data_IF_067616538645
#
_entry.id   IF_067616538645
#
_cell.length_a   1.000
_cell.length_b   1.000
_cell.length_c   1.000
_cell.angle_alpha   90.00
_cell.angle_beta   90.00
_cell.angle_gamma   90.00
#
_symmetry.space_group_name_H-M   'P 1'
#
loop_
_entity.id
_entity.type
_entity.pdbx_description
1 polymer ?
#
# COMPACT_ATOMS: atom_id res chain seq x y z
N UNK A 1 2.34 12.06 1.45
CA UNK A 1 0.90 11.88 2.05
C UNK A 1 -0.27 13.04 2.87
N UNK A 2 0.55 13.91 3.28
CA UNK A 2 -0.03 15.33 3.74
C UNK A 2 -0.77 16.14 2.76
N UNK A 3 -0.61 16.28 1.37
CA UNK A 3 -1.49 16.47 0.26
C UNK A 3 -1.90 15.91 -0.79
N UNK A 4 -2.25 14.16 -0.02
CA UNK A 4 -3.18 13.40 -0.44
C UNK A 4 -4.23 13.64 0.38
N UNK A 5 -4.16 13.52 1.69
CA UNK A 5 -5.18 13.59 2.85
C UNK A 5 -5.78 15.28 2.35
N UNK A 6 -5.48 15.93 1.77
CA UNK A 6 -5.87 17.33 1.79
C UNK A 6 -6.67 17.31 -0.08
N UNK A 7 -6.20 16.61 -0.88
CA UNK A 7 -6.92 16.14 -2.03
C UNK A 7 -8.26 15.65 -2.58
N UNK A 8 -8.02 14.46 -1.19
CA UNK A 8 -8.65 13.55 -1.10
C UNK A 8 -10.54 13.42 -1.06
N UNK A 9 -11.39 13.62 -1.42
CA UNK A 9 -12.87 13.40 -1.04
C UNK A 9 -12.98 13.33 0.49
N UNK A 10 -13.34 13.26 1.13
CA UNK A 10 -13.64 12.15 2.61
C UNK A 10 -14.38 11.28 1.67
N UNK A 11 -13.94 9.50 2.75
CA UNK A 11 -13.57 8.49 2.28
C UNK A 11 -13.12 7.97 0.86
N UNK A 12 -12.20 8.59 0.68
CA UNK A 12 -11.39 8.99 -0.63
C UNK A 12 -10.61 7.70 -0.76
N UNK A 13 -10.23 7.17 -1.92
CA UNK A 13 -9.13 5.89 -1.95
C UNK A 13 -8.23 6.16 -2.07
N UNK A 14 -6.71 5.72 -1.70
CA UNK A 14 -6.11 6.21 -1.81
C UNK A 14 -4.91 5.33 -2.54
N UNK A 15 -3.74 4.81 -3.28
CA UNK A 15 -3.40 3.85 -4.28
C UNK A 15 -1.94 4.43 -4.18
N UNK A 16 -0.62 3.47 -3.79
CA UNK A 16 0.25 3.96 -4.29
C UNK A 16 1.27 2.68 -4.49
N UNK A 17 2.62 2.88 -4.91
CA UNK A 17 3.52 1.30 -5.58
C UNK A 17 4.76 2.20 -4.77
N UNK A 18 5.36 1.63 -3.85
CA UNK A 18 6.64 1.72 -3.11
C UNK A 18 7.67 0.94 -3.24
N UNK A 19 8.75 0.87 -2.86
CA UNK A 19 10.05 -0.13 -2.53
C UNK A 19 9.48 -0.91 -1.09
N UNK A 20 9.50 -2.24 -1.04
CA UNK A 20 9.03 -2.79 -0.23
C UNK A 20 9.95 -2.81 0.95
N UNK A 21 10.88 -2.56 1.01
CA UNK A 21 11.80 -2.28 2.38
C UNK A 21 11.02 -1.00 3.35
N UNK A 22 10.26 -0.11 2.46
CA UNK A 22 10.13 1.24 3.25
C UNK A 22 8.68 0.41 4.12
N UNK A 23 8.19 -0.67 3.99
CA UNK A 23 6.62 -1.00 4.60
C UNK A 23 6.50 -0.48 5.60
N UNK A 24 7.01 -0.65 6.65
CA UNK A 24 7.27 -0.04 8.30
C UNK A 24 6.72 1.25 7.91
N UNK A 25 7.76 2.33 7.38
CA UNK A 25 7.58 3.66 7.02
C UNK A 25 6.32 4.19 6.46
N UNK A 26 6.02 3.16 5.56
CA UNK A 26 5.16 4.10 4.63
C UNK A 26 3.28 4.15 5.47
N UNK A 27 3.37 2.28 6.25
CA UNK A 27 2.53 2.11 7.26
C UNK A 27 2.28 3.14 8.36
N UNK A 28 3.32 3.68 9.45
CA UNK A 28 3.19 4.69 10.00
C UNK A 28 3.08 5.89 9.56
N UNK A 29 3.14 6.13 8.23
CA UNK A 29 2.83 7.23 7.77
C UNK A 29 1.69 7.61 7.46
N UNK A 30 0.97 6.28 7.05
CA UNK A 30 -0.51 6.13 6.44
C UNK A 30 -1.22 6.33 7.93
N UNK A 31 -1.36 5.77 9.35
CA UNK A 31 -2.01 5.97 10.12
C UNK A 31 -2.04 7.58 10.98
N UNK A 32 -0.31 7.89 10.55
CA UNK A 32 0.00 9.61 11.54
C UNK A 32 -1.31 10.35 10.36
N UNK A 33 -1.53 10.06 9.27
CA UNK A 33 -2.13 10.84 8.01
C UNK A 33 -3.84 10.39 8.38
N UNK A 34 -4.23 9.29 9.31
CA UNK A 34 -5.82 9.16 9.60
C UNK A 34 -6.39 8.35 7.84
N UNK A 35 -5.21 7.19 7.07
CA UNK A 35 -5.50 6.48 6.43
C UNK A 35 -5.48 5.31 7.28
N UNK A 36 -6.61 4.18 6.81
CA UNK A 36 -6.67 2.86 7.36
C UNK A 36 -5.91 1.88 5.81
N UNK A 37 -4.92 0.76 5.77
CA UNK A 37 -5.25 0.22 4.97
C UNK A 37 -5.70 -0.60 4.52
N UNK A 38 -6.20 -0.88 3.45
CA UNK A 38 -7.73 -2.20 3.20
C UNK A 38 -6.59 -3.18 2.40
N UNK A 39 -6.20 -2.95 1.20
CA UNK A 39 -4.92 -3.64 0.74
C UNK A 39 -3.27 -3.38 0.55
N UNK A 40 -2.79 -4.70 0.87
CA UNK A 40 -1.30 -4.65 0.43
C UNK A 40 -1.31 -6.11 -0.57
N UNK A 41 -0.41 -5.88 -1.57
CA UNK A 41 0.13 -6.59 -2.38
C UNK A 41 1.65 -6.54 -2.57
N UNK A 42 2.37 -7.36 -2.54
CA UNK A 42 3.69 -7.82 -2.96
C UNK A 42 4.34 -7.75 -4.35
N UNK A 43 4.97 -7.40 -4.85
CA UNK A 43 5.59 -7.43 -6.40
C UNK A 43 7.11 -8.17 -6.06
N UNK A 44 7.54 -9.31 -6.91
CA UNK A 44 8.65 -9.92 -6.75
C UNK A 44 8.66 -9.14 -7.86
N UNK A 45 10.46 -9.97 -8.45
CA UNK A 45 10.87 -9.66 -9.83
C UNK A 45 10.76 -11.41 -10.14
N UNK A 46 11.52 -12.34 -9.34
CA UNK A 46 10.70 -13.31 -9.89
C UNK A 46 10.25 -14.65 -8.96
N UNK A 47 9.82 -15.57 -8.83
CA UNK A 47 8.98 -16.42 -7.55
C UNK A 47 10.46 -16.62 -7.23
N UNK A 48 10.15 -16.87 -5.70
CA UNK A 48 11.02 -17.24 -4.85
C UNK A 48 12.29 -15.94 -4.12
N UNK A 49 11.87 -15.03 -4.91
CA UNK A 49 13.07 -13.99 -4.49
C UNK A 49 11.77 -13.23 -3.35
N UNK A 50 13.36 -11.80 -3.05
CA UNK A 50 12.34 -11.00 -1.77
C UNK A 50 11.81 -9.76 -2.48
N UNK A 51 10.61 -9.64 -2.37
CA UNK A 51 9.61 -8.34 -2.43
C UNK A 51 10.66 -7.09 -2.85
N UNK A 52 10.26 -6.72 -4.08
CA UNK A 52 11.15 -5.01 -4.63
C UNK A 52 10.16 -4.16 -4.48
N UNK A 53 8.83 -4.35 -5.06
CA UNK A 53 7.97 -3.38 -4.70
C UNK A 53 6.72 -3.75 -3.42
N UNK A 54 6.12 -3.27 -2.87
CA UNK A 54 4.32 -2.87 -2.43
C UNK A 54 3.31 -2.28 -3.11
N UNK A 55 2.46 -2.63 -3.22
CA UNK A 55 1.22 -1.94 -4.00
C UNK A 55 0.04 -2.22 -2.38
N UNK A 56 -0.01 -0.67 -2.29
CA UNK A 56 -1.09 -0.27 -0.89
C UNK A 56 -2.28 0.29 -1.90
N UNK A 57 -3.42 0.00 -0.91
CA UNK A 57 -4.56 0.72 -1.02
C UNK A 57 -5.19 0.91 0.54
N UNK A 58 -5.25 2.11 0.65
CA UNK A 58 -5.85 2.43 1.86
C UNK A 58 -7.21 3.49 1.77
N UNK A 59 -7.79 3.90 2.97
CA UNK A 59 -8.98 4.67 2.67
C UNK A 59 -8.90 5.86 4.11
N UNK A 60 -9.28 7.06 3.48
CA UNK A 60 -9.40 8.25 4.34
C UNK A 60 -10.53 8.28 5.35
N UNK A 61 -10.02 8.11 6.98
CA UNK A 61 -11.24 8.27 7.99
C UNK A 61 -11.84 6.91 7.74
N UNK A 62 -11.80 6.12 7.56
CA UNK A 62 -12.56 4.56 7.29
C UNK A 62 -11.92 3.41 7.53
N UNK A 63 -11.78 3.02 8.98
CA UNK A 63 -11.58 1.57 9.47
C UNK A 63 -11.99 0.19 8.34
N UNK A 64 -11.14 -0.49 8.19
CA UNK A 64 -11.41 -1.53 7.06
C UNK A 64 -10.65 -2.65 7.87
N UNK A 65 -10.75 -3.82 7.12
CA UNK A 65 -9.92 -4.93 7.98
C UNK A 65 -8.59 -4.97 6.49
N UNK A 66 -7.45 -5.21 6.71
CA UNK A 66 -6.57 -5.08 6.46
C UNK A 66 -6.11 -6.61 5.57
N UNK A 67 -6.43 -6.68 4.21
CA UNK A 67 -6.28 -8.14 3.10
C UNK A 67 -4.68 -7.83 2.33
N UNK A 68 -4.10 -8.88 2.62
CA UNK A 68 -2.87 -9.31 2.02
C UNK A 68 -3.22 -10.35 0.63
N UNK A 69 -2.82 -9.45 -0.55
CA UNK A 69 -2.90 -10.14 -1.26
C UNK A 69 -1.98 -11.41 -2.07
N UNK A 70 -2.27 -11.91 -3.12
CA UNK A 70 -1.07 -12.93 -3.58
C UNK A 70 -0.26 -12.25 -4.27
N UNK A 71 0.85 -12.60 -4.30
CA UNK A 71 1.87 -11.65 -4.48
C UNK A 71 1.84 -11.54 -6.13
N UNK A 72 3.07 -10.22 -6.61
CA UNK A 72 2.77 -10.56 -8.29
C UNK A 72 4.12 -10.74 -8.47
N UNK A 73 4.29 -11.52 -9.87
CA UNK A 73 5.47 -11.76 -10.19
C UNK A 73 5.77 -10.71 -11.62
N UNK A 74 6.64 -9.80 -11.90
CA UNK A 74 7.09 -8.92 -12.59
C UNK A 74 7.37 -9.84 -14.71
N UNK A 75 8.42 -10.91 -13.65
CA UNK A 75 9.03 -11.49 -15.25
C UNK A 75 8.00 -12.52 -15.35
N UNK A 76 6.97 -12.38 -16.20
CA UNK A 76 6.91 -13.47 -16.54
C UNK A 76 7.94 -13.97 -18.05
N UNK A 77 8.94 -14.58 -17.55
CA UNK A 77 9.55 -15.52 -18.70
C UNK A 77 9.73 -17.10 -18.00
#
# INVERSE_FOLDING_TARGET
>A
IKNAKRLLKPIGKFYMVHRAHRLQEIVATLSKYNFNIEKIQFAHHKKGEKANLVLIKANKGIKKILEIQEPKYISEV
#
